data_IF_415094731811
#
_entry.id   IF_415094731811
#
_cell.length_a   1.000
_cell.length_b   1.000
_cell.length_c   1.000
_cell.angle_alpha   90.00
_cell.angle_beta   90.00
_cell.angle_gamma   90.00
#
_symmetry.space_group_name_H-M   'P 1'
#
loop_
_entity.id
_entity.type
_entity.pdbx_description
1 polymer ?
#
# COMPACT_ATOMS: atom_id res chain seq x y z
N UNK A 1 -2.79 -26.57 18.79
CA UNK A 1 -1.98 -25.26 19.34
C UNK A 1 -2.25 -25.01 20.83
N UNK A 2 -1.53 -24.37 21.16
CA UNK A 2 -1.03 -24.27 23.05
C UNK A 2 -2.09 -22.95 23.14
N UNK A 3 -2.79 -22.30 24.44
CA UNK A 3 -2.43 -20.95 25.13
C UNK A 3 -1.26 -20.50 25.51
N UNK A 4 -0.82 -19.68 25.59
CA UNK A 4 0.88 -19.17 26.53
C UNK A 4 -0.26 -18.08 27.53
N UNK A 5 -0.32 -18.21 28.71
CA UNK A 5 -0.78 -17.89 29.36
C UNK A 5 0.78 -16.90 31.01
N UNK A 6 0.90 -15.97 30.90
CA UNK A 6 1.25 -15.04 31.62
C UNK A 6 1.07 -15.45 33.08
N UNK A 7 1.02 -15.82 34.71
CA UNK A 7 0.65 -15.34 35.56
C UNK A 7 1.66 -14.15 36.36
N UNK A 8 1.06 -13.51 37.18
CA UNK A 8 1.42 -12.16 37.81
C UNK A 8 0.99 -12.03 38.94
N UNK A 9 2.01 -12.24 40.07
CA UNK A 9 2.15 -12.28 41.44
C UNK A 9 1.86 -10.72 42.29
N UNK A 10 1.40 -10.06 41.28
CA UNK A 10 1.76 -8.32 41.03
C UNK A 10 1.11 -7.81 42.69
N UNK A 11 0.23 -8.41 43.19
CA UNK A 11 -0.03 -7.59 44.55
C UNK A 11 1.00 -8.12 45.83
N UNK A 12 1.45 -8.96 45.83
CA UNK A 12 2.55 -9.60 46.88
C UNK A 12 3.97 -8.91 46.58
N UNK A 13 4.57 -7.60 45.42
CA UNK A 13 5.48 -7.24 45.37
C UNK A 13 6.73 -7.62 45.32
N UNK A 14 6.12 -9.10 44.68
CA UNK A 14 7.58 -9.98 44.17
C UNK A 14 7.16 -10.18 42.67
N UNK A 15 8.73 -9.98 42.27
CA UNK A 15 8.36 -10.67 40.43
C UNK A 15 8.34 -12.42 39.88
N UNK A 16 6.91 -12.29 40.52
CA UNK A 16 6.63 -13.87 39.85
C UNK A 16 5.50 -13.56 38.60
N UNK A 17 6.90 -14.20 37.55
CA UNK A 17 5.97 -13.84 35.97
C UNK A 17 6.57 -15.04 35.35
N UNK A 18 5.09 -16.30 35.98
CA UNK A 18 5.46 -17.96 35.52
C UNK A 18 4.66 -17.59 34.03
N UNK A 19 5.06 -18.55 33.15
CA UNK A 19 4.20 -18.68 31.88
C UNK A 19 4.04 -20.31 32.23
N UNK A 20 2.31 -20.21 32.17
CA UNK A 20 1.79 -21.22 32.06
C UNK A 20 1.13 -21.97 30.03
N UNK A 21 1.22 -22.73 29.72
CA UNK A 21 0.91 -23.43 28.56
C UNK A 21 -0.48 -24.16 28.78
N UNK A 22 -1.66 -24.46 28.16
CA UNK A 22 -2.92 -24.85 28.36
C UNK A 22 -3.59 -25.35 27.11
N UNK A 23 -3.26 -26.48 26.24
CA UNK A 23 -4.04 -27.22 25.10
C UNK A 23 -5.61 -27.12 25.64
N UNK A 24 -6.49 -26.44 24.50
CA UNK A 24 -7.51 -26.57 24.38
C UNK A 24 -7.86 -28.08 23.91
N UNK A 25 -9.25 -28.63 24.45
CA UNK A 25 -9.86 -30.01 24.13
C UNK A 25 -10.57 -29.62 22.79
N UNK A 26 -11.51 -28.33 23.14
CA UNK A 26 -12.29 -27.95 22.04
C UNK A 26 -11.93 -26.72 21.15
N UNK A 27 -12.34 -25.89 20.63
CA UNK A 27 -11.87 -24.87 19.92
C UNK A 27 -12.82 -23.43 20.15
N UNK A 28 -14.04 -23.98 21.18
CA UNK A 28 -14.80 -22.94 21.44
C UNK A 28 -15.09 -22.70 23.00
N UNK A 29 -14.12 -23.52 23.94
CA UNK A 29 -14.18 -22.99 24.96
C UNK A 29 -12.58 -23.28 25.76
N UNK A 30 -11.82 -22.57 25.78
CA UNK A 30 -11.23 -22.87 27.73
C UNK A 30 -10.10 -21.78 28.22
N UNK A 31 -10.02 -20.43 26.94
CA UNK A 31 -9.37 -19.52 27.84
C UNK A 31 -9.74 -19.15 29.30
N UNK A 32 -10.68 -19.12 29.36
CA UNK A 32 -11.20 -18.59 30.66
C UNK A 32 -10.73 -19.46 31.63
N UNK A 33 -10.45 -21.15 31.87
CA UNK A 33 -10.60 -21.94 32.60
C UNK A 33 -9.21 -21.41 33.69
N UNK A 34 -8.31 -21.28 33.42
CA UNK A 34 -7.21 -20.89 34.17
C UNK A 34 -7.42 -19.66 34.35
N UNK A 35 -7.77 -18.51 33.94
CA UNK A 35 -8.65 -16.90 34.05
C UNK A 35 -9.34 -16.88 35.49
N UNK A 36 -10.75 -17.94 34.85
CA UNK A 36 -11.52 -18.10 36.15
C UNK A 36 -11.01 -18.94 37.42
N UNK A 37 -9.84 -19.18 37.40
CA UNK A 37 -9.20 -20.25 38.64
C UNK A 37 -8.88 -19.14 39.46
N UNK A 38 -7.49 -18.53 38.68
CA UNK A 38 -6.27 -17.73 38.99
C UNK A 38 -6.77 -16.31 39.13
N UNK A 39 -7.86 -15.79 38.45
CA UNK A 39 -8.39 -14.50 38.35
C UNK A 39 -8.13 -13.69 37.98
N UNK A 40 -8.68 -13.24 36.35
CA UNK A 40 -8.92 -12.42 35.03
C UNK A 40 -7.85 -11.31 35.03
N UNK A 41 -7.48 -10.92 36.84
CA UNK A 41 -6.31 -9.71 36.59
C UNK A 41 -4.91 -9.74 36.99
N UNK A 42 -4.74 -11.16 37.57
CA UNK A 42 -3.58 -11.95 37.68
C UNK A 42 -3.05 -12.72 36.50
N UNK A 43 -3.46 -12.80 35.34
CA UNK A 43 -3.27 -13.35 34.01
C UNK A 43 -2.98 -12.41 32.86
N UNK A 44 -2.12 -12.59 31.99
CA UNK A 44 -2.00 -11.87 30.98
C UNK A 44 -3.15 -12.40 29.48
N UNK A 45 -3.55 -11.54 29.08
CA UNK A 45 -4.08 -11.90 27.81
C UNK A 45 -3.54 -12.82 27.00
N UNK A 46 -4.83 -14.01 26.89
CA UNK A 46 -3.60 -15.52 26.16
C UNK A 46 -3.25 -15.23 24.66
N UNK A 47 -1.88 -15.64 24.12
CA UNK A 47 -1.38 -15.64 23.15
C UNK A 47 -1.70 -17.31 22.76
N UNK A 48 -2.11 -17.65 21.28
CA UNK A 48 -2.14 -18.38 20.78
C UNK A 48 -0.72 -19.06 20.15
N UNK A 49 0.15 -20.17 20.55
CA UNK A 49 1.11 -20.63 20.31
C UNK A 49 1.43 -22.05 19.54
N UNK A 50 1.98 -22.67 18.45
CA UNK A 50 2.16 -23.61 18.05
C UNK A 50 3.44 -24.40 18.40
N UNK A 51 3.05 -25.32 19.34
CA UNK A 51 3.85 -25.72 20.68
C UNK A 51 4.31 -27.72 20.37
N UNK A 52 3.20 -27.56 18.96
CA UNK A 52 2.80 -28.93 18.59
C UNK A 52 3.35 -30.33 19.80
N UNK A 53 2.34 -31.29 19.94
CA UNK A 53 3.14 -32.73 20.20
C UNK A 53 2.14 -33.70 20.14
N UNK A 54 2.49 -34.57 20.50
CA UNK A 54 1.84 -36.34 20.33
C UNK A 54 0.62 -35.75 21.41
N UNK A 55 -0.45 -36.60 20.95
CA UNK A 55 -2.18 -36.81 22.04
C UNK A 55 -1.44 -37.02 23.38
N UNK A 56 -0.56 -38.08 24.14
CA UNK A 56 -0.15 -38.22 25.02
C UNK A 56 1.10 -37.11 25.39
N UNK A 57 1.80 -36.58 24.90
CA UNK A 57 2.35 -35.20 25.50
C UNK A 57 1.57 -34.38 25.84
N UNK A 58 0.48 -33.90 25.03
CA UNK A 58 -0.58 -32.96 25.18
C UNK A 58 -1.37 -33.78 26.89
N UNK A 59 -2.01 -34.31 26.74
CA UNK A 59 -2.72 -34.63 28.09
C UNK A 59 -1.50 -34.34 29.20
N UNK A 60 -0.32 -35.13 28.85
CA UNK A 60 0.71 -34.92 30.52
C UNK A 60 0.74 -33.81 30.34
N UNK A 61 0.98 -32.62 29.50
CA UNK A 61 1.31 -31.08 29.79
C UNK A 61 -0.43 -30.25 30.23
N UNK A 62 -1.19 -31.13 29.71
CA UNK A 62 -2.23 -30.53 30.40
C UNK A 62 -2.45 -30.95 31.82
N UNK A 63 -1.84 -31.75 32.59
CA UNK A 63 -2.31 -32.58 33.61
C UNK A 63 -1.35 -31.57 34.78
N UNK A 64 -0.37 -31.18 34.08
CA UNK A 64 0.86 -30.49 34.66
C UNK A 64 0.37 -29.13 34.86
N UNK A 65 -0.07 -28.65 33.70
CA UNK A 65 -0.39 -27.37 34.17
C UNK A 65 -2.04 -27.32 34.58
N UNK A 66 -3.25 -28.12 34.73
CA UNK A 66 -3.76 -28.40 35.77
C UNK A 66 -3.65 -28.59 37.14
N UNK A 67 -2.91 -29.29 37.56
CA UNK A 67 -1.73 -29.22 38.57
C UNK A 67 -0.95 -28.34 39.53
N UNK A 68 -0.56 -27.25 38.79
CA UNK A 68 0.24 -26.05 39.27
C UNK A 68 -1.04 -25.36 39.34
N UNK A 69 -2.10 -24.90 38.49
CA UNK A 69 -3.36 -23.95 38.53
C UNK A 69 -4.37 -24.28 39.88
N UNK A 70 -4.44 -25.58 39.88
CA UNK A 70 -5.43 -26.15 41.27
C UNK A 70 -4.16 -25.81 42.49
N UNK A 71 -3.46 -26.06 42.44
CA UNK A 71 -2.49 -25.85 43.85
C UNK A 71 -2.16 -24.23 43.75
N UNK A 72 -1.86 -23.27 43.35
CA UNK A 72 -2.25 -22.02 43.50
C UNK A 72 -3.66 -21.48 43.45
N UNK A 73 -4.80 -21.88 43.30
CA UNK A 73 -5.92 -21.87 43.51
C UNK A 73 -6.63 -22.04 44.98
N UNK A 74 -5.78 -23.12 45.33
CA UNK A 74 -6.00 -23.72 46.62
C UNK A 74 -5.35 -22.47 47.69
N UNK A 75 -4.03 -22.01 47.34
CA UNK A 75 -3.45 -21.35 48.24
C UNK A 75 -3.64 -20.23 48.32
N UNK A 76 -4.50 -19.54 47.33
CA UNK A 76 -4.94 -18.32 47.01
C UNK A 76 -6.44 -18.04 47.61
N UNK A 77 -6.72 -19.12 47.88
CA UNK A 77 -8.04 -19.32 48.78
C UNK A 77 -8.15 -18.73 50.09
N UNK A 78 -6.89 -19.48 50.34
CA UNK A 78 -6.69 -19.08 51.80
C UNK A 78 -5.84 -17.80 52.97
N UNK A 79 -5.09 -17.67 51.51
CA UNK A 79 -4.47 -16.09 51.64
C UNK A 79 -6.05 -14.85 51.71
N UNK A 80 -6.51 -15.11 50.87
CA UNK A 80 -7.74 -13.93 50.45
C UNK A 80 -8.35 -14.38 52.02
N UNK A 81 -8.63 -15.58 52.43
CA UNK A 81 -9.18 -15.39 53.60
C UNK A 81 -8.58 -15.01 54.80
N UNK A 82 -7.23 -14.64 54.82
CA UNK A 82 -6.07 -14.50 56.19
C UNK A 82 -6.39 -12.85 55.37
N UNK A 83 -6.65 -12.20 54.26
CA UNK A 83 -7.19 -11.06 53.78
C UNK A 83 -8.27 -10.40 54.19
N UNK A 84 -9.17 -11.01 54.53
CA UNK A 84 -10.73 -10.67 54.65
C UNK A 84 -10.53 -10.86 56.58
N UNK A 85 -9.84 -11.51 56.62
CA UNK A 85 -9.55 -11.32 58.83
C UNK A 85 -9.00 -9.99 58.94
N UNK A 86 -7.89 -9.99 57.89
CA UNK A 86 -7.19 -8.20 58.67
C UNK A 86 -8.19 -7.47 58.43
N UNK A 87 -9.16 -7.01 57.33
CA UNK A 87 -10.63 -6.13 57.54
C UNK A 87 -11.59 -5.85 58.25
N UNK A 88 -11.53 -7.63 58.73
CA UNK A 88 -13.06 -7.42 60.07
C UNK A 88 -12.42 -6.64 61.37
N UNK A 89 -11.04 -7.25 61.81
CA UNK A 89 -10.96 -6.62 63.13
C UNK A 89 -10.09 -5.43 63.32
N UNK A 90 -10.60 -4.59 63.28
CA UNK A 90 -9.92 -2.97 63.77
C UNK A 90 -9.35 -2.84 65.19
N UNK A 91 -8.95 -3.80 65.99
CA UNK A 91 -8.84 -3.67 67.69
C UNK A 91 -7.47 -3.89 67.18
N UNK A 92 -6.55 -3.12 68.04
CA UNK A 92 -4.80 -3.12 67.71
C UNK A 92 -4.34 -4.83 67.87
N UNK A 93 -4.92 -5.63 69.18
CA UNK A 93 -4.66 -6.55 69.91
C UNK A 93 -4.69 -7.92 68.66
N UNK A 94 -5.90 -7.74 68.02
CA UNK A 94 -6.14 -8.72 67.25
C UNK A 94 -5.82 -8.71 65.43
N UNK A 95 -5.67 -7.09 65.11
CA UNK A 95 -4.46 -6.73 64.40
C UNK A 95 -3.64 -7.28 63.77
N UNK A 96 -2.34 -7.56 65.02
CA UNK A 96 -1.06 -7.74 65.42
C UNK A 96 -1.58 -9.51 64.85
N UNK A 97 -2.54 -9.76 65.68
CA UNK A 97 -2.52 -11.58 65.25
C UNK A 97 -2.74 -11.98 64.12
N UNK A 98 -3.70 -10.75 63.03
CA UNK A 98 -4.36 -11.22 61.82
C UNK A 98 -3.23 -11.10 60.66
N UNK A 99 -2.28 -9.65 61.03
CA UNK A 99 -1.59 -9.45 60.47
C UNK A 99 -0.53 -10.75 60.29
N UNK A 100 -0.14 -11.42 61.34
CA UNK A 100 0.56 -12.56 61.75
C UNK A 100 0.90 -13.74 60.24
N UNK A 101 -0.81 -14.02 60.96
CA UNK A 101 -1.67 -15.17 59.80
C UNK A 101 -1.66 -14.86 58.50
N UNK A 102 -1.67 -13.66 58.20
CA UNK A 102 -1.68 -12.83 57.05
C UNK A 102 -0.47 -13.36 56.00
N UNK A 103 0.99 -12.69 56.65
CA UNK A 103 2.19 -13.02 56.78
C UNK A 103 2.46 -14.71 56.36
N UNK A 104 2.14 -15.42 57.50
CA UNK A 104 1.94 -17.22 57.72
C UNK A 104 1.13 -17.48 56.15
N UNK A 105 0.48 -17.07 55.93
CA UNK A 105 -0.51 -17.49 54.68
C UNK A 105 0.02 -16.50 53.36
N UNK A 106 0.91 -15.74 53.44
CA UNK A 106 1.67 -15.08 52.38
C UNK A 106 2.80 -15.89 52.11
N UNK A 107 3.67 -15.90 53.18
CA UNK A 107 4.75 -17.09 53.10
C UNK A 107 4.51 -18.54 52.35
N UNK A 108 3.51 -19.10 52.84
CA UNK A 108 2.63 -20.72 52.58
C UNK A 108 2.36 -20.57 50.77
N UNK A 109 1.94 -19.37 50.69
CA UNK A 109 1.39 -19.41 49.02
C UNK A 109 2.55 -18.63 48.11
N UNK A 110 3.50 -18.26 48.79
CA UNK A 110 4.56 -18.06 47.89
C UNK A 110 5.55 -19.19 47.63
N UNK A 111 5.87 -19.95 48.83
CA UNK A 111 6.69 -21.22 49.15
C UNK A 111 5.68 -22.35 48.29
N UNK A 112 4.18 -22.20 48.17
CA UNK A 112 3.56 -23.10 47.28
C UNK A 112 3.44 -23.39 45.57
N UNK A 113 3.39 -21.26 45.24
CA UNK A 113 4.11 -20.84 44.12
C UNK A 113 5.12 -21.34 43.68
N UNK A 114 6.58 -21.37 44.20
CA UNK A 114 7.69 -21.80 43.65
C UNK A 114 8.16 -23.42 43.62
N UNK A 115 7.25 -23.85 44.65
CA UNK A 115 7.36 -25.39 44.68
C UNK A 115 6.29 -25.88 43.64
N UNK A 116 5.48 -25.49 43.19
CA UNK A 116 4.51 -25.15 41.94
C UNK A 116 4.78 -25.30 40.45
N UNK A 117 6.13 -23.88 40.26
CA UNK A 117 6.40 -23.87 39.84
C UNK A 117 7.73 -24.46 38.95
N UNK A 118 8.25 -24.87 40.09
CA UNK A 118 9.31 -26.00 40.13
C UNK A 118 8.93 -27.53 39.49
N UNK A 119 7.68 -27.73 39.95
CA UNK A 119 7.20 -28.50 39.50
C UNK A 119 6.53 -28.90 37.93
N UNK A 120 6.29 -27.90 37.41
CA UNK A 120 5.66 -27.49 35.74
C UNK A 120 7.06 -27.17 35.16
N UNK A 121 8.57 -26.79 35.99
CA UNK A 121 9.24 -26.33 34.91
C UNK A 121 10.36 -27.07 34.03
N UNK A 122 9.90 -28.55 33.90
CA UNK A 122 10.52 -29.50 32.72
C UNK A 122 9.81 -29.59 31.83
N UNK A 123 8.08 -29.24 31.74
CA UNK A 123 6.90 -29.05 31.17
C UNK A 123 7.11 -28.43 30.12
N UNK A 124 7.42 -26.68 30.91
CA UNK A 124 7.85 -25.38 30.47
C UNK A 124 8.62 -25.49 29.66
N UNK A 125 9.69 -26.27 29.89
CA UNK A 125 11.44 -25.83 29.39
C UNK A 125 11.44 -26.55 27.91
N UNK A 126 10.30 -28.05 28.00
CA UNK A 126 10.35 -28.59 26.26
C UNK A 126 9.68 -28.09 25.86
N UNK A 127 8.16 -27.04 26.34
CA UNK A 127 7.03 -26.58 25.25
C UNK A 127 8.41 -25.28 24.77
N UNK A 128 9.03 -24.24 25.30
CA UNK A 128 9.80 -23.55 25.50
C UNK A 128 10.74 -23.43 24.42
N UNK A 129 11.52 -24.64 24.76
CA UNK A 129 12.38 -25.26 23.47
C UNK A 129 12.04 -25.96 22.26
N UNK A 130 10.53 -26.41 21.85
CA UNK A 130 10.19 -26.51 20.75
C UNK A 130 9.61 -25.11 20.09
N UNK A 131 9.21 -24.24 20.71
CA UNK A 131 8.86 -22.88 20.40
C UNK A 131 10.10 -21.94 20.06
N UNK A 132 11.05 -22.52 20.28
CA UNK A 132 12.31 -21.62 19.80
C UNK A 132 12.96 -22.51 18.54
N UNK A 133 12.87 -23.66 18.27
CA UNK A 133 13.06 -24.21 17.49
C UNK A 133 12.58 -23.72 16.23
N UNK A 134 11.45 -23.60 16.41
CA UNK A 134 9.90 -23.35 15.24
C UNK A 134 10.09 -22.17 14.76
N UNK A 135 10.70 -21.13 16.03
CA UNK A 135 10.79 -19.96 16.00
C UNK A 135 11.82 -19.78 15.01
N UNK A 136 13.51 -20.29 15.42
CA UNK A 136 14.58 -20.23 14.63
C UNK A 136 14.07 -20.97 13.03
N UNK A 137 13.55 -21.87 12.88
CA UNK A 137 13.29 -22.59 11.21
C UNK A 137 12.46 -21.44 10.72
N UNK A 138 11.22 -20.89 11.36
CA UNK A 138 10.35 -19.93 10.47
C UNK A 138 11.60 -18.77 9.96
N UNK A 139 12.07 -18.34 11.15
CA UNK A 139 13.29 -16.93 10.87
C UNK A 139 14.04 -17.83 9.20
N UNK A 140 14.60 -18.77 9.89
CA UNK A 140 15.45 -19.31 8.59
C UNK A 140 14.51 -19.54 7.06
N UNK A 141 13.27 -19.96 7.37
CA UNK A 141 12.48 -19.77 5.86
C UNK A 141 11.99 -18.38 5.54
N UNK A 142 12.07 -17.58 6.55
CA UNK A 142 11.41 -16.36 5.92
C UNK A 142 13.03 -15.49 5.09
N UNK A 143 14.01 -15.71 6.02
CA UNK A 143 15.31 -15.61 5.08
C UNK A 143 15.23 -15.98 4.13
N UNK A 144 15.47 -17.47 4.09
CA UNK A 144 15.89 -17.90 2.44
C UNK A 144 14.47 -17.12 1.49
N UNK A 145 13.23 -17.24 1.72
CA UNK A 145 12.29 -16.57 0.99
C UNK A 145 12.54 -14.76 0.67
N UNK A 146 13.15 -13.99 1.40
CA UNK A 146 14.05 -12.64 1.00
C UNK A 146 14.66 -12.85 0.69
N UNK A 147 15.99 -13.94 1.00
CA UNK A 147 16.91 -13.79 -0.25
C UNK A 147 16.55 -14.88 -1.81
N UNK A 148 15.59 -15.16 -1.65
CA UNK A 148 14.88 -15.87 -2.86
C UNK A 148 14.40 -14.07 -3.88
N UNK A 149 13.63 -13.46 -2.93
CA UNK A 149 12.98 -12.12 -3.90
C UNK A 149 14.31 -11.74 -3.73
N UNK A 150 15.61 -11.22 -2.88
CA UNK A 150 15.78 -10.16 -3.40
C UNK A 150 16.91 -10.55 -4.18
N UNK A 151 17.30 -11.94 -4.99
CA UNK A 151 17.97 -12.08 -6.51
C UNK A 151 16.84 -11.84 -7.77
N UNK A 152 16.11 -12.13 -7.68
CA UNK A 152 14.38 -11.92 -8.06
C UNK A 152 15.00 -10.38 -8.75
N UNK A 153 14.74 -9.55 -7.59
CA UNK A 153 14.62 -8.53 -7.93
C UNK A 153 15.76 -7.88 -8.55
N UNK A 154 17.38 -8.23 -8.25
CA UNK A 154 18.36 -7.73 -8.79
C UNK A 154 18.01 -8.17 -9.96
N UNK A 155 18.23 -9.81 -10.26
CA UNK A 155 18.21 -9.54 -11.83
C UNK A 155 16.80 -9.31 -12.89
N UNK A 156 15.60 -8.93 -12.23
CA UNK A 156 14.68 -7.76 -12.85
C UNK A 156 15.52 -5.59 -13.30
N UNK A 157 15.64 -5.88 -11.77
CA UNK A 157 16.53 -4.11 -12.25
C UNK A 157 17.32 -4.72 -13.17
N UNK A 158 18.12 -5.54 -13.00
CA UNK A 158 19.10 -5.63 -14.09
C UNK A 158 18.65 -5.71 -16.02
N UNK A 159 17.81 -6.08 -15.94
CA UNK A 159 16.77 -6.32 -17.21
C UNK A 159 16.42 -5.10 -17.50
N UNK A 160 15.70 -4.29 -16.47
CA UNK A 160 15.21 -3.06 -16.27
C UNK A 160 16.30 -1.95 -16.90
N UNK A 161 17.53 -2.34 -16.55
CA UNK A 161 18.65 -0.83 -16.73
C UNK A 161 19.12 -1.32 -18.03
N UNK A 162 18.72 -2.53 -18.57
CA UNK A 162 19.54 -2.75 -20.00
C UNK A 162 18.13 -2.14 -21.45
N UNK A 163 17.20 -2.34 -20.75
CA UNK A 163 16.15 -1.83 -21.53
C UNK A 163 16.21 -0.61 -21.22
N UNK A 164 16.35 0.20 -20.44
CA UNK A 164 16.51 1.78 -20.54
C UNK A 164 18.16 2.26 -21.33
N UNK A 165 19.13 1.10 -20.89
CA UNK A 165 20.01 1.89 -21.70
C UNK A 165 19.72 1.55 -23.65
N UNK A 166 18.80 0.58 -24.02
CA UNK A 166 18.07 0.55 -25.16
C UNK A 166 17.51 1.66 -25.80
N UNK A 167 16.63 2.34 -24.50
CA UNK A 167 16.04 3.44 -24.77
C UNK A 167 17.16 4.67 -24.87
N UNK A 168 17.83 4.60 -24.31
CA UNK A 168 19.19 5.71 -24.40
C UNK A 168 19.81 5.77 -25.76
N UNK A 169 20.16 4.42 -26.25
CA UNK A 169 20.49 4.74 -27.79
C UNK A 169 19.33 5.07 -28.88
N UNK A 170 18.19 4.78 -28.92
CA UNK A 170 17.63 5.41 -29.89
C UNK A 170 17.14 7.04 -29.82
N UNK A 171 17.81 7.72 -28.60
CA UNK A 171 18.05 9.41 -28.21
C UNK A 171 19.00 9.73 -28.55
N UNK A 172 19.92 9.25 -29.26
CA UNK A 172 21.52 9.61 -28.69
C UNK A 172 21.48 9.86 -30.30
N UNK A 173 22.60 10.86 -30.81
CA UNK A 173 22.88 10.84 -32.40
C UNK A 173 23.82 9.73 -32.91
N UNK A 174 23.60 9.53 -34.29
CA UNK A 174 24.89 8.53 -34.96
C UNK A 174 25.66 9.42 -34.97
N UNK A 175 26.56 8.72 -35.32
CA UNK A 175 27.86 9.45 -37.11
C UNK A 175 27.17 9.46 -37.98
N UNK A 176 26.47 10.73 -37.95
CA UNK A 176 25.71 11.09 -39.46
C UNK A 176 24.83 12.02 -39.05
N UNK A 177 24.91 12.41 -37.28
CA UNK A 177 23.97 13.79 -37.21
C UNK A 177 22.55 13.20 -36.54
N UNK A 178 21.69 12.28 -36.71
CA UNK A 178 20.42 12.11 -36.61
C UNK A 178 20.35 10.90 -35.50
N UNK A 179 19.56 11.08 -34.37
CA UNK A 179 19.28 9.89 -33.70
C UNK A 179 18.20 8.97 -34.61
N UNK A 180 18.26 7.38 -34.19
CA UNK A 180 17.26 6.25 -34.50
C UNK A 180 16.09 7.38 -34.07
N UNK A 181 16.04 7.74 -33.06
CA UNK A 181 14.63 8.04 -32.99
C UNK A 181 14.01 9.26 -33.68
N UNK A 182 14.95 10.29 -34.29
CA UNK A 182 15.00 11.60 -35.37
C UNK A 182 14.98 10.17 -36.59
N UNK A 183 15.52 9.91 -37.22
CA UNK A 183 15.28 8.66 -37.96
C UNK A 183 13.58 8.39 -38.45
N UNK A 184 13.24 7.90 -37.43
CA UNK A 184 12.01 6.75 -37.46
C UNK A 184 10.98 8.45 -37.35
N UNK A 185 11.43 9.36 -37.15
CA UNK A 185 10.46 10.54 -37.06
C UNK A 185 10.50 11.57 -38.46
N UNK A 186 11.58 10.66 -39.86
CA UNK A 186 11.57 11.23 -40.72
C UNK A 186 10.96 10.16 -41.45
N UNK A 187 10.68 9.11 -41.12
CA UNK A 187 10.46 7.93 -41.77
C UNK A 187 11.63 7.28 -42.86
N UNK A 188 12.79 7.93 -42.78
CA UNK A 188 14.09 6.88 -43.03
C UNK A 188 14.11 5.41 -41.79
N UNK A 189 14.88 5.01 -42.91
CA UNK A 189 15.29 3.32 -42.49
C UNK A 189 17.03 3.60 -42.71
N UNK A 190 17.96 3.06 -41.61
CA UNK A 190 18.97 3.07 -41.93
C UNK A 190 19.54 1.34 -42.85
N UNK A 191 20.12 1.46 -44.06
CA UNK A 191 20.83 0.60 -44.42
C UNK A 191 21.29 -0.38 -43.68
N UNK A 192 22.35 0.01 -42.48
CA UNK A 192 22.88 -0.41 -41.84
C UNK A 192 23.25 0.49 -40.42
N UNK A 193 23.12 -0.20 -39.47
CA UNK A 193 23.77 0.21 -38.11
C UNK A 193 25.00 -0.08 -38.21
N UNK A 194 25.37 1.17 -37.11
CA UNK A 194 26.84 1.10 -36.74
C UNK A 194 27.09 0.48 -35.52
N UNK A 195 28.13 0.07 -35.41
CA UNK A 195 28.67 -1.50 -35.00
C UNK A 195 28.62 -1.14 -33.35
N UNK A 196 28.44 -0.38 -32.80
CA UNK A 196 28.37 0.41 -31.58
C UNK A 196 26.82 0.36 -30.91
N UNK A 197 25.83 0.39 -31.94
CA UNK A 197 24.54 -0.12 -31.74
C UNK A 197 24.37 -1.29 -31.78
N UNK A 198 24.45 -2.14 -33.09
CA UNK A 198 24.57 -2.89 -33.00
C UNK A 198 24.81 -4.25 -31.80
N UNK A 199 26.05 -3.60 -31.62
CA UNK A 199 26.77 -4.53 -29.46
C UNK A 199 25.83 -3.96 -28.35
N UNK A 200 25.34 -2.73 -28.61
CA UNK A 200 24.47 -2.17 -27.62
C UNK A 200 22.81 -2.71 -27.04
N UNK A 201 22.15 -3.01 -28.37
CA UNK A 201 20.79 -3.18 -28.82
C UNK A 201 20.55 -4.81 -28.53
N UNK A 202 21.66 -5.47 -29.42
CA UNK A 202 21.32 -6.89 -30.15
C UNK A 202 20.70 -6.82 -31.28
N UNK A 203 19.00 -7.56 -31.50
CA UNK A 203 18.70 -7.69 -32.47
C UNK A 203 17.98 -6.39 -33.01
N UNK A 204 18.80 -5.79 -33.52
CA UNK A 204 18.28 -4.19 -33.94
C UNK A 204 16.82 -4.13 -35.29
N UNK A 205 16.82 -5.61 -35.46
CA UNK A 205 15.47 -5.29 -36.35
C UNK A 205 14.23 -5.17 -35.27
N UNK A 206 13.75 -6.18 -34.14
CA UNK A 206 12.93 -5.56 -33.04
C UNK A 206 13.52 -4.80 -32.53
N UNK A 207 14.37 -4.36 -32.24
CA UNK A 207 14.59 -2.91 -31.62
C UNK A 207 14.37 -1.54 -32.17
N UNK A 208 14.37 -2.09 -33.89
CA UNK A 208 13.97 -0.95 -34.71
C UNK A 208 12.48 -0.43 -34.98
N UNK A 209 11.78 -1.84 -34.69
CA UNK A 209 10.25 -1.72 -34.97
C UNK A 209 9.97 -1.62 -33.54
N UNK A 210 10.36 -1.29 -32.41
CA UNK A 210 9.80 -0.69 -31.11
C UNK A 210 10.15 0.83 -31.18
N UNK A 211 11.30 1.47 -31.75
CA UNK A 211 11.37 2.47 -31.61
C UNK A 211 10.73 3.15 -33.10
N UNK A 212 10.24 2.83 -34.00
CA UNK A 212 9.16 3.28 -34.87
C UNK A 212 7.53 3.52 -34.41
N UNK A 213 7.55 2.34 -33.67
CA UNK A 213 6.55 1.92 -32.63
C UNK A 213 6.14 3.38 -31.80
N UNK A 214 7.16 3.23 -31.12
CA UNK A 214 7.27 4.57 -29.77
C UNK A 214 7.19 5.79 -30.50
N UNK A 215 7.80 6.40 -32.02
CA UNK A 215 7.52 7.21 -32.74
C UNK A 215 6.20 7.55 -33.21
N UNK A 216 5.99 6.98 -33.74
CA UNK A 216 4.33 6.86 -34.06
C UNK A 216 3.21 7.22 -32.96
N UNK A 217 3.28 6.82 -31.99
CA UNK A 217 2.75 6.94 -30.51
C UNK A 217 2.61 8.21 -30.16
N UNK A 218 4.50 9.04 -30.10
CA UNK A 218 4.67 9.78 -29.74
C UNK A 218 4.12 10.79 -30.81
N UNK A 219 4.10 11.21 -32.55
CA UNK A 219 3.49 11.54 -32.92
C UNK A 219 1.36 11.72 -33.38
N UNK A 220 0.99 10.43 -32.86
CA UNK A 220 -0.10 10.67 -31.96
C UNK A 220 -0.97 11.72 -31.04
N UNK A 221 0.09 11.25 -30.22
CA UNK A 221 -0.04 11.65 -28.63
C UNK A 221 0.22 13.39 -28.92
N UNK A 222 0.96 14.26 -29.82
CA UNK A 222 1.46 15.49 -30.12
C UNK A 222 0.24 15.65 -31.31
N UNK A 223 -0.53 15.30 -32.01
CA UNK A 223 -1.48 15.31 -32.92
C UNK A 223 -2.56 15.53 -31.88
N UNK A 224 -3.19 14.76 -31.02
CA UNK A 224 -4.25 14.55 -29.99
C UNK A 224 -4.04 15.83 -29.36
N UNK A 225 -2.79 16.41 -28.51
CA UNK A 225 -3.12 17.22 -27.73
C UNK A 225 -3.08 18.84 -28.53
N UNK A 226 -2.75 18.62 -29.73
CA UNK A 226 -3.02 20.19 -30.59
C UNK A 226 -4.57 20.07 -31.01
N UNK A 227 -4.76 18.97 -31.46
CA UNK A 227 -6.36 18.74 -31.78
C UNK A 227 -7.69 19.20 -30.30
N UNK A 228 -7.08 19.02 -29.55
CA UNK A 228 -7.74 19.32 -28.38
C UNK A 228 -7.54 20.74 -27.75
N UNK A 229 -6.69 20.80 -28.37
CA UNK A 229 -6.01 22.64 -28.00
C UNK A 229 -6.36 23.49 -28.79
N UNK A 230 -6.43 23.06 -30.18
CA UNK A 230 -6.95 23.92 -31.40
C UNK A 230 -8.70 23.78 -31.00
N UNK A 231 -9.08 23.02 -30.43
CA UNK A 231 -10.59 22.75 -30.74
C UNK A 231 -11.20 23.53 -29.44
N UNK A 232 -10.57 23.18 -27.83
CA UNK A 232 -10.67 24.46 -26.89
C UNK A 232 -10.68 26.00 -27.35
N UNK A 233 -9.46 26.35 -28.06
CA UNK A 233 -9.39 27.75 -28.48
C UNK A 233 -10.30 28.38 -29.63
N UNK A 234 -10.80 27.41 -30.41
CA UNK A 234 -11.83 27.69 -31.12
C UNK A 234 -12.93 28.24 -30.41
N UNK A 235 -13.54 27.54 -29.39
CA UNK A 235 -14.49 27.08 -28.71
C UNK A 235 -14.09 28.85 -27.66
N UNK A 236 -13.39 29.04 -27.54
CA UNK A 236 -12.74 30.26 -26.46
C UNK A 236 -13.16 31.52 -27.48
N UNK A 237 -13.05 31.58 -28.57
CA UNK A 237 -12.96 32.47 -29.39
C UNK A 237 -14.14 32.76 -29.94
N UNK A 238 -15.13 31.87 -29.82
CA UNK A 238 -16.62 31.64 -30.50
C UNK A 238 -17.33 32.35 -29.08
N UNK A 239 -17.23 31.81 -28.11
CA UNK A 239 -17.81 32.00 -27.26
C UNK A 239 -17.27 33.53 -26.59
N UNK A 240 -15.92 34.45 -26.88
CA UNK A 240 -15.83 35.34 -26.62
C UNK A 240 -16.70 36.57 -27.56
N UNK A 241 -16.34 36.13 -28.88
CA UNK A 241 -17.08 36.74 -30.08
C UNK A 241 -18.73 37.16 -29.39
N UNK A 242 -19.10 36.13 -29.00
CA UNK A 242 -20.70 35.83 -28.60
C UNK A 242 -21.45 36.74 -27.06
N UNK A 243 -20.15 37.06 -26.62
CA UNK A 243 -20.35 37.96 -25.84
C UNK A 243 -20.34 37.04 -24.12
N UNK A 244 -19.60 35.53 -24.30
CA UNK A 244 -19.93 35.25 -23.33
C UNK A 244 -20.88 34.20 -23.03
N UNK A 245 -22.16 34.18 -23.57
CA UNK A 245 -23.02 33.32 -23.28
C UNK A 245 -23.05 32.29 -22.40
N UNK A 246 -24.51 31.73 -21.63
CA UNK A 246 -24.41 30.58 -20.47
C UNK A 246 -23.59 30.85 -19.50
N UNK A 247 -22.56 31.97 -19.78
CA UNK A 247 -21.37 31.73 -17.90
C UNK A 247 -21.94 32.20 -16.85
N UNK A 248 -21.36 30.97 -15.84
CA UNK A 248 -21.91 31.39 -14.61
C UNK A 248 -20.76 31.75 -13.76
N UNK A 249 -21.76 32.20 -12.58
CA UNK A 249 -20.63 32.42 -11.65
C UNK A 249 -20.67 31.12 -10.35
N UNK A 250 -19.59 30.36 -10.48
CA UNK A 250 -19.22 29.36 -9.93
C UNK A 250 -18.68 29.50 -8.56
N UNK A 251 -19.79 29.00 -7.48
CA UNK A 251 -19.03 29.22 -6.23
C UNK A 251 -18.86 27.50 -6.12
N UNK A 252 -17.67 27.11 -5.57
CA UNK A 252 -17.22 25.77 -4.86
C UNK A 252 -17.17 25.96 -3.56
N UNK A 253 -16.26 25.11 -3.06
CA UNK A 253 -15.79 24.95 -1.53
C UNK A 253 -14.52 26.49 -1.44
N UNK A 254 -13.65 26.21 -2.38
CA UNK A 254 -12.68 27.30 -2.28
C UNK A 254 -13.25 28.70 -2.24
N UNK A 255 -13.06 29.49 -1.51
CA UNK A 255 -13.51 30.93 -0.89
C UNK A 255 -13.61 31.62 -2.30
N UNK A 256 -12.41 31.66 -3.12
CA UNK A 256 -12.96 32.08 -4.92
C UNK A 256 -13.49 31.76 -5.47
N UNK A 257 -14.25 32.58 -6.53
CA UNK A 257 -15.26 32.70 -6.82
C UNK A 257 -15.06 32.86 -8.95
N UNK A 258 -15.18 31.72 -9.18
CA UNK A 258 -15.09 31.89 -10.76
C UNK A 258 -16.19 31.71 -11.31
N UNK A 259 -16.07 32.24 -12.91
CA UNK A 259 -17.11 32.69 -13.71
C UNK A 259 -16.92 31.69 -15.00
N UNK A 260 -17.49 31.17 -15.51
CA UNK A 260 -17.05 30.02 -16.27
C UNK A 260 -18.75 28.37 -16.90
N UNK A 261 -18.23 27.56 -17.51
CA UNK A 261 -19.18 26.49 -17.34
C UNK A 261 -18.55 25.31 -17.04
N UNK A 262 -19.58 24.47 -15.95
CA UNK A 262 -19.14 23.49 -16.03
C UNK A 262 -19.53 22.78 -17.70
N UNK A 263 -18.10 21.85 -17.37
CA UNK A 263 -17.86 20.63 -18.56
C UNK A 263 -17.92 19.86 -17.93
N UNK A 264 -19.24 18.27 -18.11
CA UNK A 264 -19.25 16.79 -17.78
C UNK A 264 -18.59 16.22 -18.59
N UNK A 265 -17.67 15.69 -18.33
CA UNK A 265 -17.22 14.67 -19.77
C UNK A 265 -17.51 13.02 -19.15
N UNK A 266 -18.56 12.77 -20.29
CA UNK A 266 -18.39 11.53 -20.57
C UNK A 266 -17.56 10.64 -21.04
N UNK A 267 -17.16 9.41 -20.78
CA UNK A 267 -15.78 8.70 -21.24
C UNK A 267 -16.26 6.88 -21.71
N UNK A 268 -17.46 6.84 -21.85
CA UNK A 268 -18.04 5.73 -21.48
C UNK A 268 -18.27 4.88 -23.26
N UNK A 269 -17.65 6.26 -24.40
CA UNK A 269 -17.62 5.51 -25.72
C UNK A 269 -15.98 5.26 -26.27
N UNK A 270 -14.78 4.87 -25.00
CA UNK A 270 -13.64 4.91 -25.00
C UNK A 270 -13.34 3.49 -25.87
N UNK A 271 -12.21 2.96 -26.48
CA UNK A 271 -11.91 1.76 -26.52
C UNK A 271 -11.33 1.26 -25.42
N UNK A 272 -11.46 0.01 -25.52
CA UNK A 272 -10.75 -1.03 -24.36
C UNK A 272 -9.49 -0.76 -24.24
N UNK A 273 -9.02 -0.04 -22.83
CA UNK A 273 -7.70 0.14 -22.51
C UNK A 273 -7.04 -1.04 -22.13
N UNK A 274 -7.58 -2.04 -21.75
CA UNK A 274 -6.99 -3.35 -20.91
C UNK A 274 -6.19 -3.90 -21.36
N UNK A 275 -5.71 -3.84 -23.14
CA UNK A 275 -4.82 -3.55 -23.84
C UNK A 275 -3.58 -2.97 -23.71
N UNK A 276 -3.66 -1.53 -23.28
CA UNK A 276 -2.89 -0.83 -23.29
C UNK A 276 -2.38 -1.13 -21.71
N UNK A 277 -3.08 -2.14 -21.02
CA UNK A 277 -2.30 -2.13 -19.50
C UNK A 277 -1.39 -3.33 -19.32
N UNK A 278 -0.87 -3.98 -20.66
CA UNK A 278 -0.18 -4.99 -20.66
C UNK A 278 0.84 -4.46 -21.29
N UNK A 279 2.24 -4.22 -20.72
CA UNK A 279 3.52 -3.85 -21.39
C UNK A 279 3.97 -4.94 -22.76
N UNK A 280 4.42 -5.06 -23.51
CA UNK A 280 4.96 -5.76 -24.71
C UNK A 280 6.02 -6.64 -23.63
N UNK A 281 5.94 -7.77 -24.09
CA UNK A 281 6.69 -8.94 -23.78
C UNK A 281 8.22 -8.47 -23.97
N UNK A 282 8.84 -7.96 -24.20
CA UNK A 282 10.39 -7.01 -23.79
C UNK A 282 10.23 -6.08 -23.01
N UNK A 283 9.35 -5.63 -22.56
CA UNK A 283 9.95 -4.80 -21.46
C UNK A 283 9.65 -5.42 -19.99
N UNK A 284 11.06 -5.17 -19.24
CA UNK A 284 10.64 -5.91 -18.20
C UNK A 284 9.60 -6.07 -16.61
N UNK A 285 8.52 -6.66 -16.94
CA UNK A 285 7.96 -6.99 -15.61
C UNK A 285 8.71 -7.06 -14.17
N UNK A 286 9.11 -5.98 -13.65
CA UNK A 286 10.30 -5.75 -12.38
C UNK A 286 9.11 -6.61 -11.53
N UNK A 287 9.73 -7.87 -11.39
CA UNK A 287 8.84 -8.48 -10.09
C UNK A 287 7.44 -8.25 -9.57
N UNK A 288 6.38 -7.85 -10.42
CA UNK A 288 5.34 -7.10 -10.63
C UNK A 288 4.26 -8.28 -11.15
N UNK A 289 3.28 -8.64 -9.76
CA UNK A 289 2.48 -9.41 -9.92
C UNK A 289 1.78 -8.15 -11.32
N UNK A 290 0.94 -9.00 -12.42
CA UNK A 290 -0.08 -7.85 -13.56
C UNK A 290 -0.95 -6.94 -12.77
N UNK A 291 -0.60 -6.86 -11.56
CA UNK A 291 -1.58 -5.91 -10.73
C UNK A 291 -1.30 -5.05 -10.31
N UNK A 292 0.55 -4.61 -10.56
CA UNK A 292 1.02 -3.18 -9.87
C UNK A 292 1.58 -2.60 -11.04
N UNK A 293 1.01 -2.65 -12.27
CA UNK A 293 0.93 -1.45 -13.04
C UNK A 293 0.07 -0.50 -12.72
N UNK A 294 0.60 0.58 -12.65
CA UNK A 294 -0.42 1.86 -12.32
C UNK A 294 -0.39 2.63 -13.54
N UNK A 295 -1.64 2.52 -14.70
CA UNK A 295 -1.68 3.53 -15.42
C UNK A 295 -2.14 4.69 -15.01
N UNK A 296 -1.58 5.55 -14.91
CA UNK A 296 -1.72 7.23 -15.10
C UNK A 296 -2.61 7.61 -16.32
N UNK A 297 -4.27 7.15 -16.92
CA UNK A 297 -4.91 7.86 -16.82
C UNK A 297 -5.89 9.02 -16.83
N UNK A 298 -5.62 10.26 -17.05
CA UNK A 298 -6.62 11.40 -16.48
C UNK A 298 -7.57 11.67 -17.25
N UNK A 299 -8.64 11.15 -16.88
CA UNK A 299 -9.92 11.31 -17.39
C UNK A 299 -10.71 11.81 -16.68
N UNK A 300 -10.58 13.18 -16.33
CA UNK A 300 -11.37 14.00 -15.30
C UNK A 300 -13.40 13.58 -16.00
N UNK A 301 -14.05 13.45 -15.00
CA UNK A 301 -15.43 13.31 -14.96
C UNK A 301 -15.81 14.85 -15.44
N UNK A 302 -15.66 15.60 -14.67
CA UNK A 302 -15.89 17.15 -14.95
C UNK A 302 -14.85 18.26 -14.32
N UNK A 303 -14.91 19.26 -15.27
CA UNK A 303 -14.14 20.67 -14.84
C UNK A 303 -14.81 21.37 -15.18
N UNK A 304 -14.25 22.70 -14.50
CA UNK A 304 -14.76 23.85 -15.10
C UNK A 304 -13.96 24.85 -16.34
N UNK A 305 -14.45 25.23 -17.30
CA UNK A 305 -13.93 25.93 -18.44
C UNK A 305 -14.60 27.54 -17.91
N UNK A 306 -13.01 28.09 -17.80
CA UNK A 306 -13.44 29.70 -16.80
C UNK A 306 -12.58 30.28 -17.59
N UNK A 307 -13.24 31.69 -17.04
CA UNK A 307 -12.67 32.41 -17.29
C UNK A 307 -11.63 33.00 -16.34
N UNK A 308 -9.97 33.66 -16.37
CA UNK A 308 -9.42 34.57 -14.91
C UNK A 308 -9.83 35.32 -14.89
N UNK A 309 -9.10 35.91 -13.56
CA UNK A 309 -9.03 37.27 -13.79
C UNK A 309 -8.26 38.17 -14.71
N UNK A 310 -7.42 37.69 -15.50
CA UNK A 310 -6.12 37.89 -16.45
C UNK A 310 -7.57 38.32 -18.12
N UNK A 311 -8.65 37.72 -17.79
CA UNK A 311 -9.18 37.35 -18.95
C UNK A 311 -9.36 36.11 -19.59
N UNK A 312 -7.97 35.34 -19.96
CA UNK A 312 -7.97 34.53 -20.23
C UNK A 312 -8.56 33.41 -19.89
N UNK A 313 -8.50 32.27 -20.62
CA UNK A 313 -9.79 31.01 -20.61
C UNK A 313 -8.77 30.04 -20.43
N UNK A 314 -9.23 29.16 -19.57
CA UNK A 314 -8.44 28.01 -18.52
C UNK A 314 -9.47 27.03 -18.33
N UNK A 315 -8.66 25.79 -17.64
CA UNK A 315 -9.84 24.87 -17.00
C UNK A 315 -9.20 24.55 -15.33
N UNK A 316 -10.40 24.87 -14.79
CA UNK A 316 -10.23 24.90 -13.34
C UNK A 316 -10.94 23.62 -12.16
N UNK A 317 -10.06 22.75 -11.49
CA UNK A 317 -11.19 22.21 -10.94
C UNK A 317 -10.36 22.05 -9.17
N UNK A 318 -11.88 21.71 -8.62
CA UNK A 318 -11.49 22.10 -7.00
C UNK A 318 -10.63 20.74 -6.55
N UNK A 319 -9.19 21.47 -5.80
CA UNK A 319 -8.18 20.77 -4.99
C UNK A 319 -8.36 20.83 -3.12
N UNK A 320 -8.45 19.68 -2.79
CA UNK A 320 -8.36 19.81 -1.25
C UNK A 320 -7.11 19.62 -0.78
N UNK A 321 -6.83 20.75 0.23
CA UNK A 321 -5.46 20.01 0.89
C UNK A 321 -5.66 19.98 2.12
N UNK A 322 -4.78 18.99 3.46
CA UNK A 322 -4.56 18.52 4.67
C UNK A 322 -3.93 19.96 5.40
N UNK A 323 -4.83 20.56 6.62
CA UNK A 323 -3.97 21.99 6.65
C UNK A 323 -2.58 20.88 7.62
N UNK A 324 -1.45 21.37 6.93
CA UNK A 324 -0.40 20.87 7.50
C UNK A 324 -0.12 21.23 9.06
N UNK A 325 0.12 20.32 10.03
CA UNK A 325 0.77 20.29 11.76
C UNK A 325 -0.34 20.92 12.16
N UNK A 326 -0.83 19.60 12.58
CA UNK A 326 -2.16 19.86 14.07
C UNK A 326 -3.53 20.64 13.54
N UNK A 327 -3.73 21.11 12.92
CA UNK A 327 -5.32 21.35 12.29
C UNK A 327 -6.36 20.61 11.84
N UNK A 328 -7.20 20.42 12.31
CA UNK A 328 -8.41 19.81 12.18
C UNK A 328 -8.78 20.15 10.88
N UNK A 329 -8.92 20.15 9.53
CA UNK A 329 -9.59 20.64 8.27
C UNK A 329 -8.81 20.60 6.88
N UNK A 330 -9.80 20.86 5.88
CA UNK A 330 -9.20 20.61 4.33
C UNK A 330 -8.88 21.89 3.89
N UNK A 331 -8.38 22.67 3.82
CA UNK A 331 -8.53 23.67 2.92
C UNK A 331 -8.53 23.33 1.08
N UNK A 332 -9.65 24.31 0.69
CA UNK A 332 -9.86 23.91 -0.58
C UNK A 332 -9.34 25.30 -1.80
N UNK A 333 -9.15 24.82 -2.64
CA UNK A 333 -8.94 25.77 -3.84
C UNK A 333 -9.04 25.10 -5.45
N UNK A 334 -8.95 26.42 -6.08
CA UNK A 334 -8.76 25.93 -7.71
C UNK A 334 -7.57 25.82 -8.13
N UNK A 335 -7.54 24.46 -8.61
CA UNK A 335 -6.04 24.50 -9.65
C UNK A 335 -6.44 24.39 -10.78
N UNK A 336 -5.77 25.87 -11.15
CA UNK A 336 -6.11 26.29 -12.19
C UNK A 336 -4.86 25.91 -13.28
N UNK A 337 -5.31 25.42 -14.52
CA UNK A 337 -4.37 25.40 -15.94
C UNK A 337 -4.94 25.99 -17.00
N UNK A 338 -3.85 25.86 -17.67
CA UNK A 338 -4.01 26.61 -18.67
C UNK A 338 -4.52 25.56 -20.18
N UNK A 339 -5.60 26.08 -20.76
CA UNK A 339 -5.22 25.27 -21.87
C UNK A 339 -4.07 24.42 -22.69
N UNK A 340 -3.22 24.31 -22.63
CA UNK A 340 -2.40 23.63 -23.20
C UNK A 340 -1.87 22.56 -22.33
N UNK A 341 -2.00 23.15 -20.98
CA UNK A 341 -1.44 22.22 -19.47
C UNK A 341 -2.51 20.98 -19.64
N UNK A 342 -4.01 21.72 -19.66
CA UNK A 342 -4.79 20.60 -19.51
C UNK A 342 -4.87 19.95 -20.79
N UNK A 343 -4.75 20.01 -21.96
CA UNK A 343 -4.48 18.98 -23.13
C UNK A 343 -3.44 17.95 -23.23
N UNK A 344 -2.37 18.65 -22.44
CA UNK A 344 -0.81 17.59 -22.15
C UNK A 344 -0.99 16.87 -21.06
N UNK A 345 -1.91 17.30 -20.11
CA UNK A 345 -2.00 16.28 -19.23
C UNK A 345 -3.09 15.43 -19.58
N UNK A 346 -4.10 15.43 -20.58
CA UNK A 346 -4.94 14.15 -21.05
C UNK A 346 -4.59 13.26 -21.32
N UNK A 347 -3.19 13.64 -22.26
CA UNK A 347 -2.27 12.50 -22.85
C UNK A 347 -1.22 12.16 -21.89
N UNK A 348 -0.84 12.59 -20.91
CA UNK A 348 0.44 12.28 -20.19
C UNK A 348 0.19 11.27 -19.41
N UNK A 349 0.12 10.01 -20.56
CA UNK A 349 0.16 8.84 -20.18
C UNK A 349 1.17 8.12 -19.62
N UNK A 350 1.38 8.06 -18.26
CA UNK A 350 2.45 7.26 -17.86
C UNK A 350 2.55 6.11 -17.05
N UNK A 351 2.86 5.11 -16.76
CA UNK A 351 3.31 3.78 -16.31
C UNK A 351 4.15 4.00 -15.43
N UNK A 352 3.52 3.64 -14.23
CA UNK A 352 4.31 4.15 -13.03
C UNK A 352 4.69 2.72 -11.99
N UNK A 353 5.79 2.54 -11.64
CA UNK A 353 6.56 1.53 -11.11
C UNK A 353 6.85 1.74 -9.57
N UNK A 354 5.94 1.32 -8.70
CA UNK A 354 5.92 1.61 -7.33
C UNK A 354 7.39 0.34 -6.86
N UNK A 355 8.08 0.86 -6.18
CA UNK A 355 9.03 0.65 -5.33
C UNK A 355 8.69 -0.33 -4.65
N UNK A 356 9.01 -1.38 -3.84
CA UNK A 356 8.55 -2.69 -2.56
C UNK A 356 8.59 -1.72 -1.42
N UNK A 357 7.70 -2.05 -0.57
CA UNK A 357 7.69 -1.45 0.75
C UNK A 357 9.26 -0.86 1.22
N UNK A 358 9.67 0.08 1.88
CA UNK A 358 10.48 0.36 2.75
C UNK A 358 11.62 1.51 1.60
N UNK A 359 11.19 1.72 0.12
CA UNK A 359 12.29 2.43 -0.27
C UNK A 359 11.15 2.83 -1.05
N UNK A 360 11.25 4.70 -0.80
CA UNK A 360 10.51 6.01 -1.13
C UNK A 360 11.07 6.07 -2.84
N UNK A 361 10.00 6.69 -3.74
CA UNK A 361 10.17 6.52 -5.30
C UNK A 361 9.51 5.62 -5.78
N UNK A 362 8.71 6.39 -6.82
CA UNK A 362 8.11 5.43 -8.14
C UNK A 362 9.31 5.89 -9.18
N UNK A 363 8.82 4.56 -10.13
CA UNK A 363 9.66 5.75 -11.34
C UNK A 363 8.66 5.54 -12.30
N UNK A 364 8.45 6.39 -13.74
CA UNK A 364 7.41 6.58 -14.02
C UNK A 364 7.94 6.65 -16.19
N UNK A 365 7.12 6.00 -16.85
CA UNK A 365 7.54 5.83 -18.20
C UNK A 365 6.72 6.60 -18.93
N UNK A 366 6.85 7.14 -19.89
CA UNK A 366 5.95 7.62 -21.07
C UNK A 366 5.28 6.05 -21.79
N UNK A 367 4.51 6.40 -21.61
CA UNK A 367 3.35 5.00 -22.31
C UNK A 367 3.30 4.86 -23.77
N UNK A 368 4.10 6.38 -24.82
CA UNK A 368 4.46 6.33 -25.88
C UNK A 368 5.21 5.56 -26.15
N UNK A 369 6.64 5.00 -25.22
CA UNK A 369 7.34 3.96 -25.84
C UNK A 369 7.54 2.28 -25.57
N UNK A 370 5.93 2.11 -25.48
CA UNK A 370 6.25 0.92 -25.20
C UNK A 370 4.66 0.35 -25.16
N UNK A 371 3.60 1.54 -25.36
CA UNK A 371 2.11 0.86 -25.72
C UNK A 371 2.25 0.51 -27.63
N UNK A 372 1.23 -0.71 -27.57
CA UNK A 372 1.33 -1.05 -28.90
C UNK A 372 0.76 -0.10 -29.95
N UNK A 373 1.21 0.73 -30.94
CA UNK A 373 0.21 1.30 -31.62
C UNK A 373 -0.64 1.10 -32.03
N UNK A 374 -1.53 0.07 -32.55
CA UNK A 374 -2.53 -0.49 -33.31
C UNK A 374 -3.61 -0.16 -32.06
N UNK A 375 -2.99 -0.43 -30.38
CA UNK A 375 -4.03 -0.18 -29.76
C UNK A 375 -4.22 1.30 -28.75
N UNK A 376 -2.50 2.24 -29.03
CA UNK A 376 -2.10 3.08 -28.78
C UNK A 376 -3.02 4.30 -29.40
N UNK A 377 -3.00 4.57 -30.49
CA UNK A 377 -3.62 5.47 -31.40
C UNK A 377 -4.80 5.79 -31.71
N UNK A 378 -6.11 4.58 -31.51
CA UNK A 378 -6.90 4.99 -31.68
C UNK A 378 -8.05 5.42 -30.12
N UNK A 379 -6.99 4.90 -29.35
CA UNK A 379 -7.36 5.06 -28.09
C UNK A 379 -7.14 6.75 -28.05
N UNK A 380 -5.97 7.38 -28.21
CA UNK A 380 -5.87 9.07 -27.87
C UNK A 380 -6.42 9.43 -29.16
N UNK A 381 -6.46 9.08 -29.70
CA UNK A 381 -7.49 9.96 -30.83
C UNK A 381 -8.90 10.06 -30.66
N UNK A 382 -9.69 8.61 -30.12
CA UNK A 382 -11.14 8.65 -29.25
C UNK A 382 -10.69 9.29 -28.06
N UNK A 383 -10.14 9.26 -27.32
CA UNK A 383 -9.90 10.62 -26.40
C UNK A 383 -9.96 12.03 -26.98
N UNK A 384 -9.19 12.20 -27.55
CA UNK A 384 -9.28 13.51 -28.06
C UNK A 384 -10.61 14.61 -28.82
N UNK A 385 -11.18 13.16 -29.97
CA UNK A 385 -12.34 13.87 -30.57
C UNK A 385 -13.60 13.46 -29.21
N UNK A 386 -13.62 12.89 -28.44
CA UNK A 386 -15.08 13.25 -27.53
C UNK A 386 -14.57 14.28 -26.69
N UNK A 387 -13.22 14.87 -26.15
CA UNK A 387 -12.88 15.95 -25.62
C UNK A 387 -13.03 16.70 -26.61
N UNK A 388 -12.74 17.49 -27.98
CA UNK A 388 -13.64 18.07 -28.60
C UNK A 388 -14.80 18.61 -28.66
N UNK A 389 -15.69 17.28 -28.63
CA UNK A 389 -17.27 17.10 -28.76
C UNK A 389 -17.51 17.95 -27.33
N UNK A 390 -17.42 17.85 -26.77
CA UNK A 390 -17.66 18.05 -24.96
C UNK A 390 -17.56 19.63 -24.98
N UNK A 391 -16.36 20.34 -25.99
CA UNK A 391 -15.76 21.71 -25.83
C UNK A 391 -16.69 22.28 -26.60
N UNK A 392 -16.92 21.79 -28.11
CA UNK A 392 -17.89 22.22 -29.03
C UNK A 392 -19.39 21.91 -28.79
N UNK A 393 -20.10 21.47 -27.77
CA UNK A 393 -21.17 21.48 -26.80
C UNK A 393 -21.45 22.99 -26.41
N UNK A 394 -20.51 23.81 -26.11
CA UNK A 394 -20.51 24.69 -25.24
C UNK A 394 -21.24 26.02 -26.71
N UNK A 395 -20.93 25.70 -27.37
CA UNK A 395 -21.28 26.83 -28.52
C UNK A 395 -23.22 26.81 -28.48
N UNK A 396 -23.26 27.47 -28.80
CA UNK A 396 -24.92 28.27 -28.77
C UNK A 396 -25.52 27.69 -30.45
N UNK A 397 -25.79 26.39 -30.71
CA UNK A 397 -26.08 25.91 -31.97
C UNK A 397 -25.66 26.45 -33.22
N UNK A 398 -24.27 25.67 -33.69
CA UNK A 398 -24.07 25.61 -34.49
C UNK A 398 -24.57 24.65 -35.62
N UNK A 399 -25.33 24.97 -36.72
CA UNK A 399 -26.29 24.22 -37.39
C UNK A 399 -24.91 23.33 -37.65
#
# INVERSE_FOLDING_TARGET
>A
MALQISYRGGRLGEDLDITVYWFPREPDRPAHYVSDILGAWRVSIPRDVDASGTPQEIVSWNDAAASFVQRIAAEDRELAKAERAIGRWGLLVTRRRAQLRYDDARTSFLEAVRSAAAAYQPVRDVIEARLAEREAHAREAARRAYQGKERQWRDEAARFREWERRQEVADRPLPGGLSPREMAASGDAPVNWPAEVRSLVGDTSSWWTSVRASERNRRANAQAVRKVTEAINGVAAALEETGRPGISTIRGRPSEVLCGWWIHFDWSGLPDTTRLRTPPANVPAVGLEDKDWHYQLYLPSSRVFAVYRSGEFGLADEHGSKIPSGGYGTTYTWFKRTIDQFAEELFRNRVIIFRPPGHDGHRSYPMTDHADPDVYEPYVEAVAEQTAAHFHALLPNRP
#
